data_IF_585887309177
#
_entry.id   IF_585887309177
#
_cell.length_a   1.000
_cell.length_b   1.000
_cell.length_c   1.000
_cell.angle_alpha   90.00
_cell.angle_beta   90.00
_cell.angle_gamma   90.00
#
_symmetry.space_group_name_H-M   'P 1'
#
loop_
_entity.id
_entity.type
_entity.pdbx_description
1 polymer ?
#
# COMPACT_ATOMS: atom_id res chain seq x y z
N UNK A 1 21.32 5.94 10.24
CA UNK A 1 21.57 5.06 9.07
C UNK A 1 20.83 5.11 8.04
N UNK A 2 21.13 6.08 6.23
CA UNK A 2 20.46 6.61 5.44
C UNK A 2 19.89 5.46 4.13
N UNK A 3 18.98 5.35 3.76
CA UNK A 3 18.66 4.35 2.72
C UNK A 3 18.11 5.07 2.03
N UNK A 4 19.26 5.04 0.87
CA UNK A 4 18.62 5.64 -0.91
C UNK A 4 18.16 4.64 -2.00
N UNK A 5 17.24 4.57 -2.67
CA UNK A 5 17.41 3.54 -3.09
C UNK A 5 17.59 4.50 -4.86
N UNK A 6 18.50 3.82 -5.44
CA UNK A 6 18.55 4.15 -7.10
C UNK A 6 18.47 2.98 -7.80
N UNK A 7 17.54 4.04 -9.01
CA UNK A 7 16.88 2.82 -10.02
C UNK A 7 17.61 3.32 -11.33
N UNK A 8 17.54 2.27 -12.43
CA UNK A 8 18.31 2.64 -13.89
C UNK A 8 17.30 3.32 -14.35
N UNK A 9 17.46 4.81 -15.20
CA UNK A 9 16.93 5.59 -15.70
C UNK A 9 17.28 5.74 -16.87
N UNK A 10 16.84 6.80 -17.99
CA UNK A 10 17.65 6.78 -19.55
C UNK A 10 18.69 7.12 -19.32
N UNK A 11 19.51 8.42 -18.35
CA UNK A 11 20.61 8.65 -18.49
C UNK A 11 21.14 8.13 -17.18
N UNK A 12 20.93 7.23 -16.89
CA UNK A 12 21.76 6.06 -15.72
C UNK A 12 21.24 6.28 -14.31
N UNK A 13 21.51 6.09 -13.47
CA UNK A 13 21.08 5.63 -11.93
C UNK A 13 20.11 7.47 -11.39
N UNK A 14 18.70 6.71 -11.25
CA UNK A 14 18.26 7.98 -10.78
C UNK A 14 17.63 7.76 -8.70
N UNK A 15 17.72 8.52 -8.36
CA UNK A 15 17.67 8.49 -6.65
C UNK A 15 16.17 8.39 -6.74
N UNK A 16 15.60 7.19 -5.88
CA UNK A 16 14.17 7.69 -5.50
C UNK A 16 14.14 7.82 -3.90
N UNK A 17 13.38 8.95 -3.90
CA UNK A 17 12.98 8.95 -2.26
C UNK A 17 11.48 8.61 -1.69
N UNK A 18 11.51 7.82 -0.37
CA UNK A 18 10.32 7.51 -0.29
C UNK A 18 10.58 5.93 0.07
N UNK A 19 9.48 5.20 -0.23
CA UNK A 19 9.25 3.59 0.25
C UNK A 19 8.55 2.85 -1.40
N UNK A 20 9.26 1.89 -1.69
CA UNK A 20 8.58 1.19 -2.94
C UNK A 20 8.68 -0.17 -2.60
N UNK A 21 7.23 -0.79 -2.46
CA UNK A 21 6.84 -2.01 -2.86
C UNK A 21 7.19 -2.77 -4.08
N UNK A 22 8.04 -3.49 -3.82
CA UNK A 22 8.56 -4.52 -4.78
C UNK A 22 8.53 -6.45 -4.38
N UNK A 23 7.13 -6.44 -5.56
CA UNK A 23 6.72 -7.66 -5.04
C UNK A 23 7.46 -8.87 -6.34
N UNK A 24 7.67 -9.84 -6.37
CA UNK A 24 7.75 -11.21 -7.01
C UNK A 24 7.11 -11.20 -8.14
N UNK A 25 7.23 -11.89 -9.29
CA UNK A 25 5.93 -11.45 -10.53
C UNK A 25 5.05 -12.78 -10.05
N UNK A 26 5.02 -13.98 -8.93
CA UNK A 26 4.18 -14.81 -8.77
C UNK A 26 3.65 -14.49 -7.42
N UNK A 27 3.60 -13.27 -6.85
CA UNK A 27 3.41 -12.90 -5.73
C UNK A 27 3.93 -13.62 -4.33
N UNK A 28 4.67 -14.14 -4.36
CA UNK A 28 5.54 -15.15 -3.22
C UNK A 28 6.26 -14.61 -1.92
N UNK A 29 6.63 -13.41 -2.48
CA UNK A 29 7.42 -12.50 -1.81
C UNK A 29 7.22 -11.23 -2.62
N UNK A 30 6.96 -10.00 -0.62
CA UNK A 30 6.69 -8.43 -1.15
C UNK A 30 7.98 -8.18 -0.08
N UNK A 31 8.43 -7.29 -0.77
CA UNK A 31 10.06 -6.49 -0.37
C UNK A 31 9.51 -4.95 0.09
N UNK A 32 9.72 -4.20 0.71
CA UNK A 32 9.44 -2.75 0.76
C UNK A 32 11.05 -1.88 0.87
N UNK A 33 11.55 -1.70 0.10
CA UNK A 33 12.41 -0.89 -0.18
C UNK A 33 12.20 0.42 0.61
N UNK A 34 13.64 1.23 0.96
CA UNK A 34 13.69 2.67 1.31
C UNK A 34 13.47 2.94 2.53
N UNK A 35 13.06 3.76 3.35
CA UNK A 35 12.64 4.08 4.43
C UNK A 35 11.49 3.53 4.52
N UNK A 36 11.64 3.25 6.13
CA UNK A 36 9.91 2.94 6.22
C UNK A 36 9.14 4.05 6.74
N UNK A 37 7.52 3.27 6.43
CA UNK A 37 6.78 3.87 5.96
C UNK A 37 6.64 4.37 7.49
N UNK A 38 5.57 6.08 7.00
CA UNK A 38 4.66 6.52 8.29
C UNK A 38 3.17 6.02 8.48
N UNK A 39 3.03 5.90 9.32
CA UNK A 39 1.37 6.11 10.24
C UNK A 39 0.49 6.61 8.57
N UNK A 40 0.95 7.47 8.04
CA UNK A 40 0.10 8.18 7.06
C UNK A 40 -0.41 7.38 5.23
N UNK A 41 1.59 6.45 5.31
CA UNK A 41 1.20 5.70 4.29
C UNK A 41 1.07 4.54 4.38
N UNK A 42 1.73 3.46 5.99
CA UNK A 42 1.57 2.43 5.99
C UNK A 42 0.63 1.70 5.23
N UNK A 43 -0.80 2.21 5.92
CA UNK A 43 -2.30 1.75 5.39
C UNK A 43 -1.85 1.43 3.64
N UNK A 44 -1.94 2.10 2.72
CA UNK A 44 -1.91 2.73 1.38
C UNK A 44 -0.94 1.47 1.04
N UNK A 45 0.22 1.55 1.59
CA UNK A 45 1.47 0.04 1.20
C UNK A 45 1.06 -1.05 1.81
N UNK A 46 0.58 -1.53 2.81
CA UNK A 46 -0.43 -2.96 3.16
C UNK A 46 -1.27 -3.38 1.96
N UNK A 47 -2.35 -1.87 1.91
CA UNK A 47 -3.01 -2.57 1.04
C UNK A 47 -2.44 -3.28 -0.52
N UNK A 48 -1.74 -2.19 -1.35
CA UNK A 48 -0.97 -2.43 -2.50
C UNK A 48 -0.42 -4.19 -2.19
N UNK A 49 -0.02 -4.72 -1.25
CA UNK A 49 1.18 -5.90 -0.82
C UNK A 49 -0.15 -7.08 -1.05
N UNK A 50 -1.57 -6.48 -0.22
CA UNK A 50 -2.21 -7.46 -0.37
C UNK A 50 -2.47 -7.70 -1.97
N UNK A 51 -3.26 -6.47 -2.92
CA UNK A 51 -3.42 -6.64 -4.21
C UNK A 51 -2.52 -7.47 -5.17
N UNK A 52 -0.90 -7.04 -4.80
CA UNK A 52 0.04 -7.72 -5.89
C UNK A 52 -0.01 -8.66 -5.29
N UNK A 53 0.30 -9.21 -3.79
CA UNK A 53 0.68 -10.99 -3.28
C UNK A 53 -0.36 -11.64 -3.11
N UNK A 54 -1.78 -10.80 -2.98
CA UNK A 54 -2.68 -12.15 -2.29
C UNK A 54 -3.99 -11.94 -2.90
N UNK A 55 -4.29 -11.37 -4.34
CA UNK A 55 -5.37 -10.68 -5.08
C UNK A 55 -6.62 -11.70 -5.04
N UNK A 56 -5.84 -13.56 -5.34
CA UNK A 56 -6.61 -14.36 -5.25
C UNK A 56 -7.87 -14.58 -3.70
N UNK A 57 -7.14 -14.47 -2.56
CA UNK A 57 -7.47 -14.58 -1.15
C UNK A 57 -8.19 -12.77 -1.29
N UNK A 58 -8.22 -12.40 -1.94
CA UNK A 58 -8.35 -11.02 -1.48
C UNK A 58 -10.01 -10.98 -2.37
N UNK A 59 -10.06 -11.21 -3.34
CA UNK A 59 -10.93 -11.45 -4.07
C UNK A 59 -12.27 -12.52 -3.12
N UNK A 60 -11.92 -12.86 -1.88
CA UNK A 60 -13.04 -13.87 -1.63
C UNK A 60 -13.93 -13.33 -0.54
N UNK A 61 -15.12 -13.62 -0.65
CA UNK A 61 -16.09 -13.02 0.56
C UNK A 61 -15.66 -12.47 1.62
N UNK A 62 -14.95 -13.96 2.33
CA UNK A 62 -13.94 -13.57 3.90
C UNK A 62 -13.45 -12.46 3.82
N UNK A 63 -12.62 -12.43 3.32
CA UNK A 63 -11.43 -10.87 2.95
C UNK A 63 -11.76 -9.79 2.80
N UNK A 64 -12.85 -9.96 1.61
CA UNK A 64 -13.94 -8.71 1.70
C UNK A 64 -14.79 -8.12 2.87
N UNK A 65 -15.57 -8.93 3.75
CA UNK A 65 -16.64 -8.91 4.94
C UNK A 65 -14.98 -7.93 5.70
N UNK A 66 -14.23 -8.76 6.29
CA UNK A 66 -13.06 -8.43 7.13
C UNK A 66 -12.22 -7.49 6.87
N UNK A 67 -12.18 -6.94 5.68
CA UNK A 67 -11.59 -5.56 5.08
C UNK A 67 -12.81 -4.25 5.62
N UNK A 68 -13.88 -4.42 4.81
CA UNK A 68 -15.10 -3.41 5.27
C UNK A 68 -15.49 -3.42 6.40
N UNK A 69 -15.17 -4.73 7.74
CA UNK A 69 -15.30 -4.70 8.50
C UNK A 69 -14.28 -3.70 9.70
N UNK A 70 -12.70 -3.54 8.97
CA UNK A 70 -11.91 -2.94 9.37
C UNK A 70 -11.82 -1.46 8.70
N UNK A 71 -12.18 -1.80 7.34
CA UNK A 71 -12.03 -0.38 6.81
C UNK A 71 -13.70 0.18 5.81
N UNK A 72 -14.50 0.49 6.83
CA UNK A 72 -16.06 0.72 6.28
C UNK A 72 -16.09 1.35 4.26
N UNK A 73 -14.75 2.20 4.60
CA UNK A 73 -14.77 2.75 3.10
C UNK A 73 -14.29 2.33 1.68
N UNK A 74 -13.82 0.84 2.18
CA UNK A 74 -13.55 -0.12 1.26
C UNK A 74 -13.95 -0.38 0.63
N UNK A 75 -13.99 -0.19 -1.01
CA UNK A 75 -14.37 -0.26 -2.08
C UNK A 75 -15.31 0.48 -2.91
N UNK A 76 -15.69 1.50 -1.94
CA UNK A 76 -16.35 2.92 -2.52
C UNK A 76 -15.34 3.77 -2.55
N UNK A 77 -15.75 4.63 -3.25
CA UNK A 77 -15.29 5.91 -3.90
C UNK A 77 -14.98 6.43 -2.87
N UNK A 78 -13.62 6.70 -2.27
CA UNK A 78 -12.91 7.49 -1.84
C UNK A 78 -13.47 8.88 -1.51
N UNK A 79 -13.15 9.34 -2.44
CA UNK A 79 -13.35 10.64 -2.68
C UNK A 79 -14.68 11.65 -2.66
N UNK A 80 -15.94 10.77 -2.71
CA UNK A 80 -17.10 11.12 -2.59
C UNK A 80 -17.71 11.16 -1.01
N UNK A 81 -16.50 10.35 -0.21
CA UNK A 81 -16.60 10.38 1.13
C UNK A 81 -15.79 11.05 2.27
N UNK A 82 -15.05 12.20 1.59
CA UNK A 82 -14.39 13.20 2.06
C UNK A 82 -14.72 13.94 3.69
N UNK A 83 -16.19 14.15 3.48
CA UNK A 83 -16.24 14.24 4.77
C UNK A 83 -16.87 13.01 6.29
N UNK A 84 -16.47 12.21 6.33
CA UNK A 84 -16.90 10.72 6.72
C UNK A 84 -15.74 10.06 7.22
N UNK A 85 -14.08 10.41 7.16
CA UNK A 85 -12.72 9.92 7.36
C UNK A 85 -12.12 10.29 8.54
N UNK A 86 -12.59 11.80 9.03
CA UNK A 86 -12.37 12.64 10.12
C UNK A 86 -12.28 11.77 11.40
N UNK A 87 -13.22 10.97 11.42
CA UNK A 87 -13.36 10.18 13.11
C UNK A 87 -12.93 9.18 13.39
N UNK A 88 -11.70 8.36 12.17
CA UNK A 88 -10.85 7.41 12.24
C UNK A 88 -9.05 8.21 12.40
N UNK A 89 -9.20 9.16 12.13
CA UNK A 89 -7.63 9.89 12.08
C UNK A 89 -7.74 10.65 13.35
N UNK A 90 -8.28 10.72 14.33
CA UNK A 90 -8.52 11.42 15.05
C UNK A 90 -7.87 13.19 15.34
N UNK A 91 -7.87 13.61 13.85
CA UNK A 91 -7.22 15.02 13.83
C UNK A 91 -8.53 15.78 13.64
#
# INVERSE_FOLDING_TARGET
QRVQIIKNGPKGGQLQLGTEVVAAADGSLAALLGASPGASTAVTIMLEVLERCFASRLATPAWQERLKALFPSWGGDVLSSRSRNTAVLGL
#
